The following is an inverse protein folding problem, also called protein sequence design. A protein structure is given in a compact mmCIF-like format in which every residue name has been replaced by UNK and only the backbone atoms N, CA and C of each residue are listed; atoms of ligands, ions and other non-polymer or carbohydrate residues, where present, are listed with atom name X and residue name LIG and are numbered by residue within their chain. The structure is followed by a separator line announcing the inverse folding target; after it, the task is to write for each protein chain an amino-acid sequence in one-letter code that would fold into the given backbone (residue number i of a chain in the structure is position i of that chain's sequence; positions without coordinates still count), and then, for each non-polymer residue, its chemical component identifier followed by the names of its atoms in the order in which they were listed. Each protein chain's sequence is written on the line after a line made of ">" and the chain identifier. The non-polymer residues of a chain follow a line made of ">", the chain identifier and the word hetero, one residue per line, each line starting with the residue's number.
data_IF_902576143762
#
_entry.id   IF_902576143762
#
_cell.length_a   1.000
_cell.length_b   1.000
_cell.length_c   1.000
_cell.angle_alpha   90.00
_cell.angle_beta   90.00
_cell.angle_gamma   90.00
#
_symmetry.space_group_name_H-M   'P 1'
#
loop_
_entity.id
_entity.type
_entity.pdbx_description
1 polymer ?
#
# COMPACT_ATOMS: atom_id res chain seq x y z
N UNK A 1 -32.99 -16.77 2.11
CA UNK A 1 -31.83 -16.54 2.95
C UNK A 1 -32.16 -17.66 4.53
N UNK A 2 -30.99 -18.49 5.09
CA UNK A 2 -30.56 -19.18 5.61
C UNK A 2 -30.70 -18.32 7.35
N UNK A 3 -31.66 -19.47 8.18
CA UNK A 3 -31.71 -18.30 9.38
C UNK A 3 -29.83 -18.29 9.73
N UNK A 4 -29.29 -18.99 9.93
CA UNK A 4 -27.44 -18.77 9.80
C UNK A 4 -27.56 -17.00 9.48
N UNK A 5 -27.62 -16.71 8.29
CA UNK A 5 -27.48 -15.51 8.15
C UNK A 5 -27.93 -14.42 8.41
N UNK A 6 -29.35 -14.58 8.41
CA UNK A 6 -30.15 -13.94 8.98
C UNK A 6 -29.55 -13.40 10.63
N UNK A 7 -29.37 -14.69 11.47
CA UNK A 7 -28.59 -14.11 12.80
C UNK A 7 -27.23 -13.48 12.34
N UNK A 8 -26.36 -13.77 11.74
CA UNK A 8 -25.18 -13.35 11.38
C UNK A 8 -25.61 -11.80 11.09
N UNK A 9 -26.34 -11.12 10.45
CA UNK A 9 -26.71 -9.87 9.69
C UNK A 9 -27.27 -8.83 10.95
N UNK A 10 -28.16 -9.55 11.66
CA UNK A 10 -28.84 -9.05 12.71
C UNK A 10 -27.25 -8.60 13.75
N UNK A 11 -26.30 -9.53 14.81
CA UNK A 11 -25.50 -9.46 15.21
C UNK A 11 -24.54 -8.54 14.49
N UNK A 12 -24.19 -8.18 12.92
CA UNK A 12 -23.48 -7.19 12.58
C UNK A 12 -24.00 -5.95 12.59
N UNK A 13 -25.33 -6.06 12.64
CA UNK A 13 -26.20 -4.76 12.85
C UNK A 13 -26.09 -3.75 14.03
N UNK A 14 -26.52 -5.38 15.12
CA UNK A 14 -26.05 -4.70 16.28
C UNK A 14 -24.26 -3.92 16.66
N UNK A 15 -23.99 -4.63 16.50
CA UNK A 15 -22.46 -3.83 16.60
C UNK A 15 -22.23 -2.82 15.69
N UNK A 16 -22.36 -2.09 14.66
CA UNK A 16 -22.61 -1.52 14.21
C UNK A 16 -23.85 -0.03 14.54
N UNK A 17 -24.63 -0.33 15.37
CA UNK A 17 -25.11 0.51 16.22
C UNK A 17 -24.49 1.07 17.36
N UNK A 18 -24.20 -0.28 18.56
CA UNK A 18 -23.31 -0.13 19.06
C UNK A 18 -22.42 0.75 18.98
N UNK A 19 -21.08 0.80 18.05
CA UNK A 19 -20.15 1.65 17.37
C UNK A 19 -20.87 2.75 17.36
N UNK A 20 -21.62 2.97 16.43
CA UNK A 20 -22.69 4.38 16.18
C UNK A 20 -22.74 5.06 17.39
N UNK A 21 -23.69 4.37 18.57
CA UNK A 21 -24.30 4.71 19.84
C UNK A 21 -22.60 5.29 20.19
N UNK A 22 -21.16 4.36 20.44
CA UNK A 22 -20.71 4.52 21.49
C UNK A 22 -18.88 5.93 20.61
N UNK A 23 -19.21 5.99 19.31
CA UNK A 23 -18.49 7.10 18.83
C UNK A 23 -19.87 8.59 18.90
N UNK A 24 -20.62 8.57 18.73
CA UNK A 24 -21.83 9.71 18.83
C UNK A 24 -22.27 10.28 20.23
N UNK A 25 -22.34 8.91 21.33
CA UNK A 25 -22.91 9.23 22.37
C UNK A 25 -21.83 9.23 23.10
N UNK A 26 -20.73 8.37 23.21
CA UNK A 26 -19.88 8.36 24.26
C UNK A 26 -18.59 8.99 23.96
N UNK A 27 -18.68 9.80 22.47
CA UNK A 27 -17.57 10.29 22.24
C UNK A 27 -16.14 9.91 22.18
N UNK A 28 -16.20 8.39 22.12
CA UNK A 28 -15.08 7.51 21.43
C UNK A 28 -14.60 7.92 20.80
N UNK A 29 -13.10 8.66 20.70
CA UNK A 29 -12.29 8.66 19.51
C UNK A 29 -11.41 7.25 19.07
N UNK A 30 -12.02 6.75 17.53
CA UNK A 30 -11.38 6.06 16.61
C UNK A 30 -9.88 6.53 16.48
N UNK A 31 -8.86 5.68 16.19
CA UNK A 31 -7.81 6.11 15.54
C UNK A 31 -7.78 5.59 13.46
N UNK A 32 -7.45 6.73 12.90
CA UNK A 32 -7.79 6.38 11.47
C UNK A 32 -6.54 5.34 11.18
N UNK A 33 -5.63 4.97 11.70
CA UNK A 33 -4.95 3.62 11.38
C UNK A 33 -5.74 2.56 11.32
N UNK A 34 -6.76 2.34 12.01
CA UNK A 34 -7.78 1.04 12.20
C UNK A 34 -8.17 0.92 10.41
N UNK A 35 -8.71 2.40 10.06
CA UNK A 35 -9.57 2.46 8.53
C UNK A 35 -8.13 1.84 7.87
N UNK A 36 -6.76 2.34 7.55
CA UNK A 36 -5.63 1.67 7.17
C UNK A 36 -5.45 1.07 7.16
N UNK A 37 -5.31 -0.05 8.03
CA UNK A 37 -5.07 -1.46 8.15
C UNK A 37 -6.17 -2.55 7.66
N UNK A 38 -7.61 -2.00 8.20
CA UNK A 38 -8.58 -2.41 7.55
C UNK A 38 -8.47 -3.02 6.17
N UNK A 39 -8.17 -1.85 5.63
CA UNK A 39 -8.16 -1.64 3.52
C UNK A 39 -6.99 -1.72 2.92
N UNK A 40 -5.57 -1.94 3.95
CA UNK A 40 -4.80 -2.64 2.77
C UNK A 40 -4.28 -3.93 3.26
N UNK A 41 -5.10 -4.78 4.75
CA UNK A 41 -5.15 -6.09 4.38
C UNK A 41 -6.72 -6.79 4.19
N UNK A 42 -7.08 -6.08 3.34
CA UNK A 42 -8.93 -6.49 3.35
C UNK A 42 -9.03 -7.89 2.76
N UNK A 43 -7.61 -8.43 2.14
CA UNK A 43 -8.17 -9.62 1.67
C UNK A 43 -8.02 -10.86 2.60
N UNK A 44 -7.90 -10.63 3.31
CA UNK A 44 -7.82 -11.11 5.04
C UNK A 44 -9.24 -11.46 5.21
N UNK A 45 -10.53 -10.14 5.14
CA UNK A 45 -11.79 -10.44 5.40
C UNK A 45 -12.15 -10.23 4.65
N UNK A 46 -11.75 -9.81 2.58
CA UNK A 46 -12.57 -10.54 1.92
C UNK A 46 -12.72 -12.80 1.81
N UNK A 47 -11.30 -12.91 2.39
CA UNK A 47 -11.18 -14.17 2.63
C UNK A 47 -12.48 -15.03 2.69
N UNK A 48 -12.49 -14.73 4.05
CA UNK A 48 -13.37 -15.31 5.39
C UNK A 48 -14.84 -14.66 4.65
N UNK A 49 -15.08 -13.59 4.11
CA UNK A 49 -16.62 -13.25 3.91
C UNK A 49 -16.94 -13.93 2.71
N UNK A 50 -16.33 -14.79 1.71
CA UNK A 50 -16.47 -15.34 0.75
C UNK A 50 -16.79 -16.93 0.80
N UNK A 51 -16.27 -16.97 2.57
CA UNK A 51 -16.90 -18.63 3.21
C UNK A 51 -18.13 -18.66 3.36
N UNK A 52 -18.76 -16.93 4.15
CA UNK A 52 -20.36 -17.16 4.35
C UNK A 52 -21.09 -16.55 3.81
N UNK A 53 -20.76 -15.68 2.51
CA UNK A 53 -21.57 -15.11 2.19
C UNK A 53 -21.68 -15.18 0.34
N UNK A 54 -22.16 -15.03 -0.25
CA UNK A 54 -21.88 -15.31 -2.00
C UNK A 54 -21.92 -14.16 -2.48
N UNK A 55 -21.71 -12.73 -2.18
CA UNK A 55 -21.59 -11.59 -2.53
C UNK A 55 -20.10 -10.79 -2.94
N UNK A 56 -20.12 -9.83 -3.14
CA UNK A 56 -18.77 -8.81 -3.97
C UNK A 56 -18.07 -8.45 -2.53
N UNK A 57 -17.26 -9.01 -2.58
CA UNK A 57 -16.98 -8.38 -0.98
C UNK A 57 -16.08 -6.94 -1.08
N UNK A 58 -15.88 -6.34 -2.39
CA UNK A 58 -15.66 -5.09 -3.01
C UNK A 58 -16.53 -4.09 -2.08
N UNK A 59 -17.99 -4.48 -2.12
CA UNK A 59 -18.90 -3.63 -1.41
C UNK A 59 -18.29 -3.74 -0.36
N UNK A 60 -17.72 -4.64 0.90
CA UNK A 60 -17.99 -4.14 2.01
C UNK A 60 -16.34 -2.83 2.02
N UNK A 61 -15.31 -3.72 1.58
CA UNK A 61 -14.19 -2.43 1.27
C UNK A 61 -14.75 -1.20 1.16
N UNK A 62 -15.76 -0.57 0.35
CA UNK A 62 -15.83 0.85 0.27
C UNK A 62 -16.83 1.33 1.03
N UNK A 63 -18.14 0.36 1.44
CA UNK A 63 -19.21 1.00 2.40
C UNK A 63 -18.68 0.75 3.59
N UNK A 64 -18.60 -0.06 3.96
CA UNK A 64 -17.81 -0.26 5.68
C UNK A 64 -16.95 1.11 5.82
N UNK A 65 -15.75 1.04 5.25
CA UNK A 65 -14.94 2.45 5.54
C UNK A 65 -15.75 3.81 5.61
N UNK A 66 -16.59 3.73 4.27
CA UNK A 66 -17.64 5.29 3.86
C UNK A 66 -18.28 4.91 5.49
N UNK A 67 -19.29 4.00 5.84
CA UNK A 67 -19.99 4.20 6.82
C UNK A 67 -19.31 4.87 8.12
N UNK A 68 -18.24 4.31 8.65
CA UNK A 68 -17.23 4.55 9.79
C UNK A 68 -16.84 6.82 9.22
N UNK A 69 -16.75 6.84 7.76
CA UNK A 69 -16.68 8.42 7.79
C UNK A 69 -17.74 9.04 7.80
N UNK A 70 -18.82 8.84 7.10
CA UNK A 70 -20.26 9.10 7.76
C UNK A 70 -20.81 9.28 9.40
N UNK A 71 -20.59 8.30 9.81
CA UNK A 71 -20.25 8.54 11.61
C UNK A 71 -19.65 9.39 12.07
N UNK A 72 -18.13 9.66 11.67
CA UNK A 72 -17.41 10.21 12.04
C UNK A 72 -17.77 11.86 11.74
N UNK A 73 -18.39 12.45 10.36
CA UNK A 73 -18.56 13.44 10.08
C UNK A 73 -19.60 13.93 10.68
N UNK A 74 -20.79 13.13 10.97
CA UNK A 74 -22.29 13.59 11.30
C UNK A 74 -21.47 13.86 13.04
N UNK A 75 -20.67 13.31 14.13
CA UNK A 75 -20.10 13.53 15.55
C UNK A 75 -19.80 15.06 15.75
N UNK A 76 -18.94 15.77 14.51
CA UNK A 76 -18.42 17.03 14.47
C UNK A 76 -18.36 17.67 13.27
N UNK A 77 -19.10 18.42 12.52
CA UNK A 77 -19.51 18.77 11.31
C UNK A 77 -17.57 19.35 10.72
N UNK A 78 -17.11 18.45 9.76
CA UNK A 78 -15.92 19.32 9.54
C UNK A 78 -15.71 20.28 8.86
N UNK A 79 -14.73 21.63 9.38
CA UNK A 79 -15.02 22.88 8.03
C UNK A 79 -14.13 22.45 6.93
N UNK A 80 -15.10 22.67 6.06
CA UNK A 80 -14.95 22.33 4.79
C UNK A 80 -13.22 23.15 4.45
N UNK A 81 -12.97 24.01 4.50
CA UNK A 81 -12.39 25.57 4.47
C UNK A 81 -11.09 25.16 4.63
N UNK A 82 -10.45 23.62 4.64
CA UNK A 82 -9.13 23.26 4.00
C UNK A 82 -8.81 21.67 4.03
N UNK A 83 -9.78 20.65 3.47
CA UNK A 83 -9.79 19.48 3.08
C UNK A 83 -9.10 19.56 1.86
N UNK A 84 -10.11 20.58 0.72
CA UNK A 84 -9.10 20.04 -0.52
C UNK A 84 -8.53 21.53 -0.76
N UNK A 85 -7.69 22.08 -0.06
CA UNK A 85 -6.33 23.23 0.13
C UNK A 85 -4.99 22.15 -0.32
N UNK A 86 -4.94 20.99 -0.24
CA UNK A 86 -3.82 19.63 -0.44
C UNK A 86 -3.49 19.46 -1.90
N UNK A 87 -2.93 20.59 -2.43
CA UNK A 87 -2.00 20.76 -4.19
C UNK A 87 -2.40 19.28 -4.76
N UNK A 88 -1.86 17.86 -3.60
CA UNK A 88 -1.65 16.87 -4.08
C UNK A 88 -2.45 16.63 -4.30
N UNK A 89 -3.62 16.10 -3.80
CA UNK A 89 -5.09 15.87 -4.07
C UNK A 89 -5.55 16.41 -5.69
N UNK A 90 -4.98 17.55 -6.14
CA UNK A 90 -5.59 18.08 -7.24
C UNK A 90 -4.76 17.52 -8.00
N UNK A 91 -3.38 17.07 -7.89
CA UNK A 91 -2.48 16.67 -8.64
C UNK A 91 -2.86 15.01 -8.93
N UNK A 92 -3.53 14.42 -7.77
CA UNK A 92 -4.17 13.29 -8.61
C UNK A 92 -5.65 13.16 -8.92
N UNK A 93 -6.25 14.22 -8.70
CA UNK A 93 -7.56 14.35 -9.03
C UNK A 93 -7.19 15.08 -11.03
N UNK A 94 -6.64 15.53 -11.15
CA UNK A 94 -5.67 15.71 -12.84
C UNK A 94 -5.11 14.69 -13.63
N UNK A 95 -4.76 13.71 -13.16
CA UNK A 95 -4.32 12.23 -13.43
C UNK A 95 -6.00 11.69 -13.30
N UNK A 96 -6.24 11.07 -12.47
CA UNK A 96 -8.01 10.25 -13.02
C UNK A 96 -9.04 11.15 -13.81
N UNK A 97 -8.84 12.49 -13.41
CA UNK A 97 -9.77 13.15 -14.95
C UNK A 97 -8.84 13.02 -15.74
N UNK A 98 -7.80 12.77 -16.16
CA UNK A 98 -7.19 12.77 -17.23
C UNK A 98 -7.87 11.19 -17.73
N UNK A 99 -7.44 9.94 -17.05
CA UNK A 99 -7.84 8.91 -16.73
C UNK A 99 -9.00 8.84 -17.51
N UNK A 100 -10.15 9.23 -17.03
CA UNK A 100 -11.84 9.52 -17.16
C UNK A 100 -12.06 9.68 -18.60
N UNK A 101 -11.37 11.04 -19.15
CA UNK A 101 -11.38 11.52 -20.43
C UNK A 101 -10.53 10.40 -21.77
N UNK A 102 -9.34 9.72 -21.12
CA UNK A 102 -9.13 8.68 -22.19
C UNK A 102 -9.98 8.05 -22.75
N UNK A 103 -11.30 7.72 -21.98
CA UNK A 103 -12.30 6.87 -22.64
C UNK A 103 -12.73 7.73 -23.75
N UNK A 104 -12.64 9.00 -24.08
CA UNK A 104 -13.66 8.98 -25.64
C UNK A 104 -12.90 8.46 -26.71
N UNK A 105 -11.22 8.07 -26.59
CA UNK A 105 -10.54 7.71 -27.63
C UNK A 105 -10.52 6.07 -27.56
N UNK A 106 -10.76 5.14 -26.15
CA UNK A 106 -10.01 3.83 -25.59
C UNK A 106 -11.11 3.00 -26.75
N UNK A 107 -10.37 2.41 -27.81
CA UNK A 107 -11.33 0.77 -28.15
C UNK A 107 -11.61 0.04 -27.43
N UNK A 108 -11.53 -0.31 -25.69
CA UNK A 108 -11.94 -1.22 -25.41
C UNK A 108 -12.52 -0.31 -23.92
N UNK A 109 -13.14 0.39 -23.76
CA UNK A 109 -13.88 1.47 -22.34
C UNK A 109 -14.58 0.79 -21.99
N UNK A 110 -14.63 -0.52 -21.39
CA UNK A 110 -15.47 -1.89 -20.58
C UNK A 110 -13.77 -1.88 -19.76
N UNK A 111 -13.04 -2.25 -20.18
CA UNK A 111 -11.75 -2.72 -19.80
C UNK A 111 -10.97 -1.28 -18.86
N UNK A 112 -11.12 -0.02 -19.55
CA UNK A 112 -10.89 1.05 -18.74
C UNK A 112 -11.11 1.18 -17.47
N UNK A 113 -12.64 1.45 -17.65
CA UNK A 113 -13.94 1.11 -16.41
C UNK A 113 -13.51 0.37 -15.49
N UNK A 114 -13.44 -0.79 -15.95
CA UNK A 114 -12.94 -2.17 -15.37
C UNK A 114 -11.71 -1.52 -14.13
N UNK A 115 -11.02 -1.17 -14.89
CA UNK A 115 -9.41 -0.80 -14.08
C UNK A 115 -9.29 -0.17 -13.10
N UNK A 116 -10.12 0.68 -13.65
CA UNK A 116 -10.38 2.49 -12.66
C UNK A 116 -10.99 2.41 -11.90
N UNK A 117 -12.31 1.10 -11.55
CA UNK A 117 -13.43 1.01 -10.93
C UNK A 117 -12.41 0.12 -9.62
N UNK A 118 -11.66 -0.85 -10.04
CA UNK A 118 -11.07 -1.51 -9.37
C UNK A 118 -9.77 -0.79 -8.31
N UNK A 119 -9.12 0.06 -8.94
CA UNK A 119 -8.29 1.29 -8.39
C UNK A 119 -8.68 1.99 -7.25
N UNK A 120 -9.91 2.36 -7.75
CA UNK A 120 -10.58 3.33 -6.95
C UNK A 120 -11.28 3.02 -5.36
N UNK A 121 -12.18 1.35 -6.15
CA UNK A 121 -12.20 1.10 -4.84
C UNK A 121 -11.34 0.39 -3.78
N UNK A 122 -9.81 -0.16 -3.79
CA UNK A 122 -9.20 -0.23 -3.10
C UNK A 122 -8.11 0.89 -3.24
N UNK A 123 -7.80 1.38 -3.65
CA UNK A 123 -7.09 2.58 -3.83
C UNK A 123 -7.46 4.01 -2.98
N UNK A 124 -7.94 4.56 -4.17
CA UNK A 124 -8.13 6.18 -3.99
C UNK A 124 -9.30 6.24 -2.82
N UNK A 125 -10.40 5.68 -2.74
CA UNK A 125 -11.26 6.12 -1.59
C UNK A 125 -11.52 5.26 -0.27
N UNK A 126 -10.84 4.29 -0.24
CA UNK A 126 -9.90 4.20 1.51
C UNK A 126 -8.64 4.85 1.54
N UNK A 127 -7.86 5.28 1.12
CA UNK A 127 -6.75 6.41 0.81
C UNK A 127 -7.92 8.06 1.52
N UNK A 128 -8.21 8.25 0.89
CA UNK A 128 -9.51 9.10 1.27
C UNK A 128 -10.33 9.57 1.79
N UNK A 129 -10.85 8.15 2.09
CA UNK A 129 -11.04 7.73 4.06
C UNK A 129 -10.27 7.84 4.90
N UNK A 130 -9.53 7.93 4.78
CA UNK A 130 -8.24 7.83 5.83
C UNK A 130 -7.89 8.81 6.02
N UNK A 131 -7.79 9.78 5.14
CA UNK A 131 -7.45 11.52 4.91
C UNK A 131 -8.06 11.94 5.46
N UNK A 132 -9.43 11.89 5.48
CA UNK A 132 -10.79 12.72 5.53
C UNK A 132 -10.55 12.66 7.34
N UNK A 133 -10.44 11.55 7.88
CA UNK A 133 -10.20 10.56 8.85
C UNK A 133 -9.51 11.15 9.84
N UNK A 134 -8.10 10.87 9.65
CA UNK A 134 -7.13 11.75 9.74
C UNK A 134 -6.85 13.45 10.49
N UNK A 135 -7.58 13.57 9.02
CA UNK A 135 -7.57 15.30 9.11
C UNK A 135 -8.73 15.94 10.62
N UNK A 136 -9.37 14.65 10.81
CA UNK A 136 -10.30 15.30 11.51
C UNK A 136 -9.49 15.06 12.72
N UNK A 137 -8.93 13.81 13.70
CA UNK A 137 -8.44 13.77 14.49
C UNK A 137 -6.94 14.02 15.02
N UNK A 138 -6.49 14.24 13.96
CA UNK A 138 -4.61 14.26 13.72
C UNK A 138 -3.84 13.19 14.66
N UNK A 139 -4.26 12.01 14.82
CA UNK A 139 -4.10 10.85 15.06
C UNK A 139 -3.63 9.79 14.66
N UNK A 140 -2.59 9.02 14.63
CA UNK A 140 -2.43 8.00 13.65
C UNK A 140 -1.28 7.01 14.54
N UNK A 141 -1.82 6.00 14.89
CA UNK A 141 -1.16 4.82 15.37
C UNK A 141 -0.96 3.83 14.88
N UNK A 142 0.85 3.84 14.54
CA UNK A 142 1.31 2.35 13.90
C UNK A 142 1.26 1.01 14.53
N UNK A 143 1.29 0.83 15.64
CA UNK A 143 0.64 -0.07 16.33
C UNK A 143 -0.66 -1.05 15.92
N UNK A 144 -1.51 0.16 15.03
CA UNK A 144 -3.12 -0.41 14.56
C UNK A 144 -2.76 -1.35 13.28
N UNK A 145 -1.96 -0.47 12.19
CA UNK A 145 -1.41 -1.01 11.26
C UNK A 145 -0.35 -2.56 11.50
N UNK A 146 0.49 -2.24 12.74
CA UNK A 146 0.94 -3.67 12.67
C UNK A 146 0.33 -4.87 13.32
N UNK A 147 -0.69 -4.58 13.49
CA UNK A 147 -1.78 -5.00 14.87
C UNK A 147 -2.52 -6.05 13.65
N UNK A 148 -3.02 -5.76 12.42
CA UNK A 148 -3.85 -5.54 11.12
C UNK A 148 -2.64 -6.87 10.51
N UNK A 149 -1.41 -6.36 10.02
CA UNK A 149 -0.40 -6.98 9.51
C UNK A 149 -0.63 -8.08 10.01
N UNK A 150 -0.11 -8.49 11.63
CA UNK A 150 -0.09 -9.82 12.09
C UNK A 150 -1.02 -10.74 12.19
N UNK A 151 -2.84 -10.42 12.21
CA UNK A 151 -3.53 -10.80 11.47
C UNK A 151 -3.90 -11.45 10.34
N UNK A 152 -3.35 -10.68 9.75
CA UNK A 152 -3.19 -11.26 7.96
C UNK A 152 -2.18 -11.99 7.82
N UNK A 153 -0.64 -12.23 8.40
CA UNK A 153 0.22 -13.18 8.45
C UNK A 153 -0.05 -14.41 9.08
N UNK A 154 -0.54 -13.98 10.41
CA UNK A 154 -1.04 -15.57 11.04
C UNK A 154 -2.12 -16.46 10.15
N UNK A 155 -3.29 -15.52 9.36
CA UNK A 155 -4.62 -15.94 8.65
C UNK A 155 -3.28 -16.77 7.16
N UNK A 156 -2.62 -16.21 6.82
CA UNK A 156 -1.76 -16.17 5.61
C UNK A 156 -1.02 -17.79 5.84
N UNK A 157 -0.74 -18.00 6.66
CA UNK A 157 0.10 -19.04 7.31
C UNK A 157 -0.63 -20.44 7.68
N UNK A 158 -1.78 -20.07 8.67
CA UNK A 158 -2.30 -21.02 8.49
C UNK A 158 -3.35 -21.31 8.07
N UNK A 159 -4.15 -20.77 6.70
CA UNK A 159 -5.24 -21.10 5.98
C UNK A 159 -4.75 -20.92 4.48
N UNK A 160 -3.07 -20.60 4.08
CA UNK A 160 -3.00 -20.79 3.15
C UNK A 160 -2.40 -22.39 2.42
N UNK A 161 -2.70 -22.21 1.19
CA UNK A 161 -2.51 -23.72 0.21
C UNK A 161 -1.16 -23.47 -0.96
N UNK A 162 -0.55 -24.93 -0.99
CA UNK A 162 0.22 -24.86 -2.11
C UNK A 162 -1.12 -25.35 -3.32
N UNK A 163 -0.97 -24.75 -3.93
CA UNK A 163 -2.11 -25.01 -5.68
C UNK A 163 -0.91 -25.40 -6.71
N UNK A 164 -1.90 -26.15 -7.59
CA UNK A 164 -0.88 -26.76 -8.92
C UNK A 164 -0.90 -25.89 -9.81
N UNK A 165 -1.25 -24.44 -9.37
CA UNK A 165 -1.19 -23.25 -10.38
C UNK A 165 0.33 -22.67 -10.05
N UNK A 166 0.63 -22.67 -8.61
CA UNK A 166 1.45 -21.98 -8.06
C UNK A 166 2.26 -22.61 -6.77
N UNK A 167 3.26 -24.06 -7.52
CA UNK A 167 3.48 -24.79 -6.66
C UNK A 167 4.93 -24.36 -6.08
N UNK A 168 4.43 -24.66 -4.15
CA UNK A 168 5.75 -24.48 -3.52
C UNK A 168 5.57 -23.23 -2.86
N UNK A 169 4.60 -22.53 -3.45
CA UNK A 169 4.34 -21.12 -2.77
C UNK A 169 2.86 -21.04 -2.10
N UNK A 170 3.40 -20.38 -0.67
CA UNK A 170 2.17 -20.14 0.37
C UNK A 170 1.28 -19.25 -0.91
N UNK A 171 -0.25 -19.57 -0.80
CA UNK A 171 -1.28 -17.99 -1.26
C UNK A 171 -2.52 -18.68 -0.39
N UNK A 172 -3.17 -17.82 0.28
CA UNK A 172 -4.33 -17.45 0.37
C UNK A 172 -5.56 -18.23 -0.84
N UNK A 173 -6.25 -18.80 -0.67
CA UNK A 173 -7.48 -19.82 -1.61
C UNK A 173 -7.92 -18.89 -2.73
N UNK A 174 -7.65 -18.41 -3.97
CA UNK A 174 -8.04 -17.65 -4.59
C UNK A 174 -7.35 -16.36 -4.99
N UNK A 175 -6.54 -16.49 -4.43
CA UNK A 175 -5.18 -15.40 -4.69
C UNK A 175 -4.21 -15.80 -4.61
N UNK A 176 -2.92 -14.55 -4.88
CA UNK A 176 -1.62 -14.36 -5.92
C UNK A 176 -0.67 -14.36 -4.89
N UNK A 177 0.13 -15.49 -4.55
CA UNK A 177 1.25 -15.42 -4.16
C UNK A 177 2.40 -14.08 -4.00
N UNK A 178 1.97 -13.74 -5.16
CA UNK A 178 3.30 -11.93 -5.19
C UNK A 178 2.22 -10.90 -4.53
N UNK A 179 0.83 -10.92 -4.73
CA UNK A 179 0.48 -10.06 -3.87
C UNK A 179 0.24 -10.11 -1.98
N UNK A 180 -0.18 -11.64 -1.67
CA UNK A 180 0.80 -11.91 -0.45
C UNK A 180 2.04 -11.40 0.23
N UNK A 181 2.84 -11.60 -1.00
CA UNK A 181 4.48 -10.94 -0.04
C UNK A 181 4.09 -9.59 -0.35
N UNK A 182 3.83 -8.98 -1.05
CA UNK A 182 3.66 -7.29 -1.00
C UNK A 182 2.91 -6.95 0.56
N UNK A 183 1.90 -7.60 0.52
CA UNK A 183 1.28 -7.27 1.66
C UNK A 183 1.84 -7.26 3.26
N UNK A 184 2.60 -8.87 3.42
CA UNK A 184 3.28 -8.89 4.54
C UNK A 184 4.80 -8.46 4.69
N UNK A 185 5.38 -8.52 3.36
CA UNK A 185 6.70 -7.12 3.24
C UNK A 185 6.24 -5.90 3.86
N UNK A 186 4.44 -5.23 3.68
CA UNK A 186 4.73 -4.16 3.99
C UNK A 186 4.33 -4.17 5.80
N UNK A 187 4.02 -4.94 5.96
CA UNK A 187 4.07 -5.36 7.38
C UNK A 187 5.66 -5.06 8.27
N UNK A 188 6.19 -5.85 7.50
CA UNK A 188 7.53 -5.90 7.89
C UNK A 188 8.25 -4.11 7.74
N UNK A 189 7.98 -3.35 6.91
CA UNK A 189 8.22 -2.14 6.72
C UNK A 189 7.66 -1.15 8.07
N UNK A 190 6.36 -1.83 7.90
CA UNK A 190 6.01 -0.72 9.13
C UNK A 190 6.31 -1.21 10.62
N UNK A 191 6.62 -2.64 10.66
CA UNK A 191 7.31 -2.72 12.07
C UNK A 191 8.87 -2.31 12.17
N UNK A 192 9.70 -1.97 10.82
CA UNK A 192 11.02 -1.52 10.97
C UNK A 192 10.85 -0.41 11.46
N UNK A 193 9.64 1.03 10.71
CA UNK A 193 9.93 2.42 10.59
C UNK A 193 9.15 2.96 11.37
N UNK A 194 7.57 2.26 11.71
CA UNK A 194 6.90 2.86 12.54
C UNK A 194 6.81 3.20 13.96
N UNK A 195 6.54 4.23 14.33
CA UNK A 195 6.71 5.16 15.39
C UNK A 195 5.78 5.13 16.37
N UNK A 196 6.35 4.14 18.28
CA UNK A 196 5.08 4.27 18.97
C UNK A 196 4.91 2.28 18.66
N UNK A 197 5.33 1.96 17.84
CA UNK A 197 5.22 0.38 18.08
C UNK A 197 5.85 -0.32 19.33
N UNK A 198 5.18 -1.21 20.19
CA UNK A 198 5.69 -1.77 21.04
C UNK A 198 6.56 -2.91 20.59
N UNK A 199 7.66 -3.33 20.91
CA UNK A 199 9.10 -4.20 21.49
C UNK A 199 8.25 -5.51 20.83
N UNK A 200 7.39 -6.06 21.81
CA UNK A 200 6.86 -7.46 21.71
C UNK A 200 5.65 -7.39 20.10
N UNK A 201 5.12 -6.64 20.04
CA UNK A 201 4.24 -6.47 18.67
C UNK A 201 5.65 -6.09 17.60
N UNK A 202 6.15 -5.30 17.58
CA UNK A 202 7.30 -5.35 16.05
C UNK A 202 7.76 -6.62 15.79
N UNK A 203 8.48 -7.63 17.22
CA UNK A 203 8.99 -7.97 16.80
C UNK A 203 7.93 -9.89 16.20
N UNK A 204 6.44 -9.91 17.32
CA UNK A 204 5.64 -10.89 16.53
C UNK A 204 5.11 -10.57 15.13
N UNK A 205 4.61 -9.41 15.19
CA UNK A 205 4.17 -8.98 13.52
C UNK A 205 4.82 -8.90 12.83
N UNK A 206 6.61 -8.45 12.88
CA UNK A 206 7.37 -8.10 12.09
C UNK A 206 7.76 -9.56 11.56
N UNK A 207 8.18 -10.27 12.43
CA UNK A 207 8.70 -12.00 12.39
C UNK A 207 7.96 -12.84 11.74
N UNK A 208 6.40 -12.67 12.20
CA UNK A 208 5.53 -13.62 11.49
C UNK A 208 5.13 -12.78 9.89
N UNK A 209 5.19 -11.87 9.74
CA UNK A 209 5.00 -11.57 8.44
C UNK A 209 6.40 -11.84 7.55
N UNK A 210 7.43 -11.82 8.02
CA UNK A 210 8.68 -11.96 7.43
C UNK A 210 8.39 -13.44 6.81
N UNK A 211 8.38 -14.50 7.78
CA UNK A 211 8.27 -15.55 7.25
C UNK A 211 6.85 -16.06 6.38
N UNK A 212 5.60 -15.04 6.72
CA UNK A 212 4.76 -15.60 5.62
C UNK A 212 5.15 -15.11 4.52
N UNK A 213 6.06 -13.75 4.02
CA UNK A 213 6.39 -13.46 3.15
C UNK A 213 7.29 -14.64 2.46
N UNK A 214 7.97 -15.01 3.09
CA UNK A 214 9.48 -15.65 2.34
C UNK A 214 8.33 -17.25 1.93
N UNK A 215 7.58 -17.49 2.44
CA UNK A 215 6.90 -19.08 1.86
C UNK A 215 5.93 -18.77 1.08
N UNK A 216 5.71 -17.45 0.32
CA UNK A 216 5.32 -16.92 -0.60
C UNK A 216 6.41 -17.64 -2.11
N UNK A 217 7.77 -17.60 -1.69
CA UNK A 217 8.87 -17.17 -2.98
C UNK A 217 8.63 -16.53 -3.36
N UNK A 218 8.38 -15.04 -3.12
CA UNK A 218 8.52 -14.32 -4.09
C UNK A 218 9.63 -13.07 -3.95
N UNK A 219 9.96 -13.47 -5.33
CA UNK A 219 11.56 -12.64 -5.42
C UNK A 219 11.01 -10.88 -5.81
N UNK A 220 10.37 -10.50 -6.66
CA UNK A 220 9.82 -8.95 -6.98
C UNK A 220 10.18 -8.40 -5.31
N UNK A 221 8.71 -8.75 -5.14
CA UNK A 221 8.49 -8.16 -3.76
C UNK A 221 9.66 -7.85 -3.27
N UNK A 222 10.42 -9.44 -2.80
CA UNK A 222 11.21 -9.05 -1.62
C UNK A 222 12.82 -8.43 -2.19
N UNK A 223 12.93 -8.19 -3.11
CA UNK A 223 13.75 -7.17 -4.30
C UNK A 223 13.61 -5.40 -3.41
N UNK A 224 12.25 -5.25 -3.90
CA UNK A 224 12.05 -4.14 -3.88
C UNK A 224 12.00 -3.61 -2.38
N UNK A 225 11.49 -4.62 -1.17
CA UNK A 225 11.17 -4.49 0.10
C UNK A 225 12.90 -3.93 0.66
N UNK A 226 13.96 -5.01 0.04
CA UNK A 226 15.41 -4.67 0.78
C UNK A 226 15.60 -3.13 -0.08
N UNK A 227 15.78 -3.13 -1.31
CA UNK A 227 15.85 -1.66 -1.72
C UNK A 227 15.09 -0.15 -1.38
N UNK A 228 13.91 -0.26 -1.11
CA UNK A 228 13.53 0.33 -0.83
C UNK A 228 13.84 0.84 0.98
N UNK A 229 13.97 -0.30 1.99
CA UNK A 229 14.56 -0.29 3.50
C UNK A 229 15.74 0.64 3.31
N UNK A 230 16.75 0.05 2.51
CA UNK A 230 17.84 0.58 2.19
C UNK A 230 18.20 1.91 1.62
N UNK A 231 17.58 2.17 0.74
CA UNK A 231 17.37 3.92 0.55
C UNK A 231 17.01 4.17 1.67
N UNK A 232 15.77 3.72 2.28
CA UNK A 232 15.21 4.92 3.42
C UNK A 232 15.97 4.83 4.24
N UNK A 233 17.00 3.58 5.00
CA UNK A 233 18.20 3.99 6.09
C UNK A 233 19.23 4.75 5.76
N UNK A 234 19.69 4.66 4.22
CA UNK A 234 21.05 5.45 3.86
C UNK A 234 20.22 6.97 4.04
N UNK A 235 19.17 7.31 3.52
CA UNK A 235 18.77 8.89 3.37
C UNK A 235 18.35 9.30 5.01
N UNK A 236 17.85 8.40 5.86
CA UNK A 236 17.55 8.75 7.52
C UNK A 236 18.82 9.10 8.41
N UNK A 237 20.12 7.68 7.92
CA UNK A 237 20.90 8.01 8.36
C UNK A 237 21.97 9.22 7.84
N UNK A 238 22.22 9.84 6.83
CA UNK A 238 22.15 10.65 6.02
C UNK A 238 21.96 11.97 6.78
N UNK A 239 20.39 12.07 6.67
CA UNK A 239 20.19 13.48 7.09
C UNK A 239 19.96 13.40 8.81
N UNK A 240 20.09 12.50 9.27
CA UNK A 240 20.44 12.76 10.87
C UNK A 240 22.42 12.41 11.07
N UNK A 241 23.13 12.54 10.40
CA UNK A 241 24.68 13.12 10.08
C UNK A 241 24.21 14.66 10.11
N UNK A 242 23.89 14.80 8.95
CA UNK A 242 23.71 16.12 8.82
C UNK A 242 23.35 17.35 9.63
N UNK A 243 22.28 16.42 9.88
CA UNK A 243 21.22 17.79 11.21
C UNK A 243 22.38 17.84 12.67
N UNK A 244 22.87 16.86 13.38
CA UNK A 244 23.28 16.12 14.17
C UNK A 244 24.66 16.52 14.41
N UNK A 245 25.64 16.87 13.57
CA UNK A 245 27.12 16.77 13.54
C UNK A 245 27.87 15.77 14.47
N UNK A 246 28.96 16.39 15.62
CA UNK A 246 28.84 15.59 16.35
C UNK A 246 28.44 14.60 17.18
N UNK A 247 26.95 14.57 17.47
CA UNK A 247 26.12 13.70 18.13
C UNK A 247 25.97 12.18 16.97
N UNK A 248 26.21 12.45 15.66
CA UNK A 248 26.35 11.26 14.98
C UNK A 248 27.83 10.36 15.71
N UNK A 249 28.12 10.10 16.65
CA UNK A 249 29.03 9.05 17.56
C UNK A 249 28.47 7.89 17.61
N UNK A 250 26.90 7.97 18.50
CA UNK A 250 26.27 6.49 18.47
C UNK A 250 25.76 6.28 17.43
N UNK A 251 25.25 7.00 16.42
CA UNK A 251 24.70 6.32 14.78
C UNK A 251 26.04 5.04 14.67
N UNK A 252 27.07 5.87 14.33
CA UNK A 252 28.20 5.68 14.03
C UNK A 252 28.60 4.12 14.92
N UNK A 253 28.70 4.10 16.27
CA UNK A 253 28.17 2.58 17.20
C UNK A 253 27.76 1.91 16.62
N UNK A 254 26.13 2.45 16.74
CA UNK A 254 25.27 1.85 16.06
C UNK A 254 25.48 0.55 14.58
N UNK A 255 25.61 1.72 13.63
CA UNK A 255 26.14 0.99 11.92
C UNK A 255 26.91 0.31 12.31
N UNK A 256 28.32 -0.04 13.11
CA UNK A 256 29.68 -0.67 13.51
C UNK A 256 28.85 -1.99 14.08
N UNK A 257 27.70 -1.91 14.98
CA UNK A 257 27.21 -2.80 15.75
C UNK A 257 26.60 -3.91 14.57
N UNK A 258 25.75 -3.27 13.81
CA UNK A 258 24.90 -3.54 12.99
C UNK A 258 25.39 -4.27 11.84
N UNK A 259 27.23 -3.72 11.59
CA UNK A 259 28.36 -4.05 10.19
C UNK A 259 29.00 -5.50 11.01
N UNK A 260 29.08 -5.62 12.41
CA UNK A 260 29.09 -6.77 12.85
C UNK A 260 28.78 -7.87 12.93
N UNK A 261 27.53 -7.44 13.54
CA UNK A 261 26.52 -8.71 13.55
C UNK A 261 25.99 -9.27 12.01
N UNK A 262 26.03 -8.18 10.79
CA UNK A 262 25.46 -8.47 9.17
C UNK A 262 27.24 -9.35 9.06
N UNK A 263 28.29 -9.67 9.32
CA UNK A 263 29.32 -10.07 8.98
C UNK A 263 29.23 -11.64 9.89
N UNK A 264 29.04 -11.74 11.43
CA UNK A 264 28.20 -12.65 12.22
C UNK A 264 27.28 -13.12 11.49
N UNK A 265 26.53 -12.54 10.70
CA UNK A 265 25.38 -13.38 10.13
C UNK A 265 25.73 -13.80 8.78
N UNK A 266 26.56 -12.98 7.93
CA UNK A 266 27.31 -13.78 6.86
C UNK A 266 28.58 -14.38 6.87
N UNK A 267 29.25 -14.87 8.34
CA UNK A 267 29.88 -15.96 8.77
C UNK A 267 29.53 -17.34 9.20
N UNK A 268 27.94 -17.16 9.29
CA UNK A 268 27.11 -18.03 9.90
C UNK A 268 26.33 -18.98 8.67
N UNK A 269 26.28 -18.12 7.92
CA UNK A 269 25.16 -18.22 6.40
C UNK A 269 25.98 -19.24 5.41
N UNK A 270 27.61 -18.51 5.71
CA UNK A 270 28.91 -19.31 4.95
C UNK A 270 29.17 -20.72 5.26
N UNK A 271 29.34 -20.94 6.93
CA UNK A 271 29.59 -21.95 7.52
C UNK A 271 28.25 -22.85 7.23
N UNK A 272 26.92 -22.49 7.09
CA UNK A 272 26.03 -23.15 6.89
C UNK A 272 25.39 -23.69 5.20
N UNK A 273 26.39 -23.04 4.10
CA UNK A 273 26.26 -23.02 3.00
C UNK A 273 25.89 -24.49 1.80
N UNK A 274 26.18 -25.74 2.84
CA UNK A 274 25.84 -27.06 1.71
C UNK A 274 24.15 -26.65 2.20
N UNK A 275 23.92 -26.89 3.22
CA UNK A 275 22.53 -26.99 3.80
C UNK A 275 21.50 -26.14 3.00
N UNK A 276 22.41 -24.63 3.37
CA UNK A 276 21.54 -23.48 2.27
C UNK A 276 21.48 -23.42 1.24
N UNK A 277 22.03 -24.00 0.61
CA UNK A 277 22.60 -24.30 -1.32
C UNK A 277 21.17 -25.41 -1.66
N UNK A 278 21.46 -26.18 -0.78
CA UNK A 278 20.01 -27.07 -1.28
C UNK A 278 18.50 -27.08 -0.60
N UNK A 279 18.97 -26.19 0.25
CA UNK A 279 17.42 -25.42 0.65
C UNK A 279 16.83 -24.02 -0.62
N UNK A 280 17.76 -23.50 -1.13
CA UNK A 280 18.14 -22.43 -2.05
C UNK A 280 17.75 -22.67 -3.84
N UNK A 281 18.41 -24.09 -4.08
CA UNK A 281 18.40 -24.60 -5.11
C UNK A 281 17.00 -25.15 -5.21
N UNK A 282 16.46 -26.36 -4.18
CA UNK A 282 14.80 -26.51 -4.24
C UNK A 282 13.83 -25.96 -3.93
N UNK A 283 14.45 -24.56 -4.31
CA UNK A 283 13.39 -23.09 -4.37
C UNK A 283 13.51 -22.26 -5.54
N UNK A 284 12.41 -21.47 -6.14
CA UNK A 284 12.54 -20.51 -6.76
C UNK A 284 13.60 -18.94 -6.30
N UNK A 285 14.10 -19.23 -5.50
CA UNK A 285 15.35 -18.33 -4.89
C UNK A 285 16.75 -19.31 -5.57
N UNK A 286 16.69 -20.47 -6.34
CA UNK A 286 17.79 -20.74 -6.71
C UNK A 286 18.53 -20.30 -8.22
N UNK A 287 17.72 -19.25 -8.85
CA UNK A 287 17.65 -18.56 -9.70
C UNK A 287 18.73 -17.22 -9.65
N UNK A 288 19.19 -16.87 -8.12
CA UNK A 288 19.64 -16.16 -7.70
C UNK A 288 21.35 -16.49 -7.24
N UNK A 289 21.34 -17.85 -7.39
CA UNK A 289 23.09 -18.75 -8.04
C UNK A 289 23.38 -19.49 -9.11
N UNK A 290 21.74 -19.95 -9.97
CA UNK A 290 21.89 -20.08 -11.65
C UNK A 290 21.20 -19.14 -12.42
N UNK A 291 21.74 -18.24 -13.44
CA UNK A 291 21.25 -17.82 -14.08
C UNK A 291 20.41 -18.67 -15.57
N UNK A 292 21.20 -19.32 -15.41
CA UNK A 292 20.52 -20.29 -17.00
C UNK A 292 19.52 -20.56 -16.55
N UNK A 293 18.60 -21.27 -15.23
CA UNK A 293 17.52 -21.16 -14.96
C UNK A 293 16.44 -20.52 -15.46
N UNK A 294 17.13 -18.74 -15.86
CA UNK A 294 16.48 -18.39 -16.68
C UNK A 294 15.84 -18.05 -18.29
N UNK A 295 16.86 -19.35 -19.14
CA UNK A 295 17.24 -19.38 -19.67
C UNK A 295 15.93 -20.84 -20.04
N UNK A 296 14.70 -20.02 -20.44
CA UNK A 296 13.71 -21.10 -21.15
C UNK A 296 12.40 -20.86 -20.09
N UNK A 297 12.65 -19.91 -18.98
CA UNK A 297 11.57 -19.60 -18.45
C UNK A 297 10.45 -18.90 -19.04
N UNK A 298 9.43 -20.19 -19.67
CA UNK A 298 8.39 -19.42 -20.11
C UNK A 298 7.46 -18.21 -20.19
N UNK A 299 7.30 -18.29 -18.29
CA UNK A 299 6.45 -16.96 -17.70
C UNK A 299 7.55 -15.71 -17.69
N UNK A 300 8.76 -15.64 -17.95
CA UNK A 300 10.00 -15.05 -18.42
C UNK A 300 9.93 -14.19 -19.22
N UNK A 301 9.61 -14.96 -20.52
CA UNK A 301 9.93 -14.48 -21.82
C UNK A 301 8.13 -14.15 -22.23
N UNK A 302 7.64 -14.41 -21.82
CA UNK A 302 6.05 -14.02 -21.91
C UNK A 302 5.56 -13.04 -21.51
N UNK A 303 6.35 -12.51 -20.17
CA UNK A 303 6.76 -11.36 -20.44
C UNK A 303 7.26 -10.56 -20.98
N UNK A 304 8.34 -10.56 -21.32
CA UNK A 304 9.10 -9.66 -22.21
C UNK A 304 8.25 -9.58 -23.17
N UNK A 305 7.50 -10.28 -24.25
CA UNK A 305 6.31 -10.50 -24.98
C UNK A 305 5.64 -9.21 -24.49
N UNK A 306 4.90 -8.92 -24.01
CA UNK A 306 4.38 -8.42 -23.25
C UNK A 306 4.49 -7.06 -23.13
N UNK A 307 5.90 -6.78 -22.40
CA UNK A 307 6.44 -5.38 -22.58
C UNK A 307 6.73 -5.03 -23.98
N UNK A 308 7.07 -6.08 -25.03
CA UNK A 308 7.67 -4.95 -26.17
C UNK A 308 6.17 -4.78 -27.23
N UNK A 309 4.89 -5.42 -26.90
CA UNK A 309 3.81 -5.11 -27.43
C UNK A 309 3.21 -3.37 -26.47
N UNK A 310 3.73 -3.72 -25.13
CA UNK A 310 3.36 -2.42 -25.03
C UNK A 310 4.25 -1.04 -25.25
N UNK A 311 5.44 -1.59 -25.22
CA UNK A 311 6.66 -0.33 -25.97
C UNK A 311 6.28 0.23 -27.93
N UNK A 312 5.55 -0.94 -28.51
CA UNK A 312 5.39 -0.80 -29.46
C UNK A 312 3.98 -0.14 -29.84
N UNK A 313 2.98 -0.20 -28.97
CA UNK A 313 1.59 0.99 -28.57
C UNK A 313 2.22 2.43 -28.34
N UNK A 314 2.90 2.60 -27.48
CA UNK A 314 3.49 3.49 -26.96
C UNK A 314 4.37 4.31 -28.29
N UNK A 315 5.45 4.19 -28.93
CA UNK A 315 5.93 4.12 -30.17
C UNK A 315 4.70 4.64 -31.53
N UNK A 316 3.72 4.27 -31.30
CA UNK A 316 2.75 4.15 -32.25
C UNK A 316 1.68 5.55 -31.49
N UNK A 317 1.57 5.43 -30.32
CA UNK A 317 0.57 6.86 -29.89
C UNK A 317 1.45 7.52 -28.76
N UNK A 318 2.77 8.52 -28.60
CA UNK A 318 3.26 8.27 -27.30
C UNK A 318 2.43 9.43 -26.72
N UNK A 319 1.99 10.44 -27.27
CA UNK A 319 1.26 11.43 -26.39
C UNK A 319 0.03 11.30 -25.66
N UNK A 320 -0.91 10.73 -25.81
CA UNK A 320 -2.27 10.37 -25.83
C UNK A 320 -2.34 9.11 -25.16
N UNK A 321 -1.45 7.94 -25.86
CA UNK A 321 -1.29 6.72 -25.72
C UNK A 321 -3.05 5.97 -26.56
N UNK A 322 -3.77 5.02 -26.64
CA UNK A 322 -4.52 4.21 -27.22
C UNK A 322 -5.70 4.46 -25.96
N UNK A 323 -5.88 5.07 -24.76
CA UNK A 323 -6.66 5.26 -24.01
C UNK A 323 -6.98 4.52 -22.89
N UNK A 324 -7.12 4.45 -21.70
CA UNK A 324 -7.38 3.61 -20.96
C UNK A 324 -8.22 2.41 -21.14
N UNK A 325 -7.28 0.80 -21.21
CA UNK A 325 -8.16 -0.40 -21.14
C UNK A 325 -7.85 -0.24 -22.59
N UNK A 326 -7.40 0.85 -23.96
CA UNK A 326 -6.63 0.50 -24.88
C UNK A 326 -6.00 -0.81 -25.80
N UNK A 327 -4.72 -1.58 -24.71
CA UNK A 327 -4.10 -2.34 -24.72
C UNK A 327 -4.16 -3.22 -23.67
N UNK A 328 -4.35 -3.34 -22.63
CA UNK A 328 -4.75 -4.53 -21.91
C UNK A 328 -5.81 -5.16 -21.37
N UNK A 329 -6.10 -6.23 -21.97
CA UNK A 329 -7.42 -6.90 -21.33
C UNK A 329 -7.96 -6.65 -19.85
N UNK A 330 -9.47 -5.69 -19.08
CA UNK A 330 -9.33 -6.49 -17.78
C UNK A 330 -9.16 -7.45 -17.25
N UNK A 331 -9.14 -8.51 -17.72
CA UNK A 331 -9.05 -9.77 -16.85
C UNK A 331 -8.50 -11.13 -17.12
N UNK A 332 -7.79 -10.80 -18.13
CA UNK A 332 -6.53 -11.80 -18.53
C UNK A 332 -5.16 -11.31 -18.20
N UNK A 333 -4.14 -12.34 -17.52
CA UNK A 333 -2.84 -11.88 -17.23
C UNK A 333 -1.94 -11.82 -18.59
N UNK A 334 -2.43 -11.15 -19.03
CA UNK A 334 -2.05 -10.36 -20.26
C UNK A 334 -1.67 -8.87 -20.25
N UNK A 335 -0.90 -8.74 -19.26
CA UNK A 335 -0.53 -7.04 -19.28
C UNK A 335 1.07 -6.95 -19.35
N UNK A 336 1.86 -5.93 -19.36
CA UNK A 336 2.99 -5.95 -19.31
C UNK A 336 4.17 -6.36 -17.98
N UNK A 337 3.19 -5.98 -17.01
CA UNK A 337 3.57 -6.44 -15.69
C UNK A 337 4.49 -5.43 -15.31
N UNK A 338 3.99 -4.23 -15.69
CA UNK A 338 5.71 -2.90 -15.15
C UNK A 338 4.18 -2.07 -15.76
N UNK A 339 3.80 -1.26 -14.48
CA UNK A 339 2.74 -0.67 -13.94
C UNK A 339 3.11 1.39 -14.98
N UNK A 340 4.22 1.18 -15.41
CA UNK A 340 4.44 2.25 -16.24
C UNK A 340 4.79 2.48 -17.49
N UNK A 341 5.16 1.28 -17.80
CA UNK A 341 4.99 0.54 -19.11
C UNK A 341 3.70 0.69 -19.82
N UNK A 342 2.23 0.20 -19.48
CA UNK A 342 0.90 0.31 -19.21
C UNK A 342 0.70 1.65 -18.93
N UNK A 343 0.99 2.36 -18.21
CA UNK A 343 0.78 3.97 -18.46
C UNK A 343 1.12 4.61 -19.59
N UNK A 344 2.53 3.80 -19.95
CA UNK A 344 3.02 4.87 -21.15
C UNK A 344 1.88 4.19 -22.82
N UNK A 345 1.73 3.15 -22.56
CA UNK A 345 1.09 2.76 -23.92
C UNK A 345 -0.26 3.33 -23.92
N UNK A 346 -1.17 2.98 -22.82
CA UNK A 346 -2.81 3.81 -22.36
C UNK A 346 -2.96 5.30 -22.79
N UNK A 347 -1.94 5.66 -21.76
CA UNK A 347 -2.02 7.13 -21.17
C UNK A 347 -1.26 8.26 -21.80
N UNK A 348 -0.08 7.90 -22.84
CA UNK A 348 0.93 8.22 -23.46
C UNK A 348 1.92 9.18 -22.47
N UNK A 349 2.75 9.66 -23.08
CA UNK A 349 3.54 10.77 -22.29
C UNK A 349 2.63 11.44 -21.04
N UNK A 350 1.38 11.87 -21.73
CA UNK A 350 0.53 12.96 -20.79
C UNK A 350 0.19 12.34 -19.51
N UNK A 351 0.01 11.27 -19.81
CA UNK A 351 -0.54 10.15 -18.32
C UNK A 351 0.67 10.48 -17.76
N UNK A 352 1.67 9.83 -18.10
CA UNK A 352 3.38 9.43 -17.26
C UNK A 352 3.25 10.80 -16.65
N UNK A 353 3.29 11.73 -17.56
CA UNK A 353 3.46 12.97 -16.56
C UNK A 353 2.68 13.83 -15.50
N UNK A 354 1.38 13.47 -15.46
CA UNK A 354 0.75 13.43 -14.59
C UNK A 354 0.65 13.00 -13.31
N UNK A 355 0.70 11.27 -13.75
CA UNK A 355 1.07 10.70 -12.68
C UNK A 355 2.62 10.42 -11.61
N UNK A 356 3.63 11.09 -12.68
CA UNK A 356 4.61 11.74 -12.27
C UNK A 356 4.81 13.06 -11.19
N UNK A 357 3.63 13.78 -11.88
CA UNK A 357 3.63 15.04 -10.68
C UNK A 357 2.90 14.64 -9.13
N UNK A 358 2.06 13.93 -9.47
CA UNK A 358 1.14 13.63 -8.44
C UNK A 358 1.88 12.72 -7.13
N UNK A 359 2.87 11.66 -8.13
CA UNK A 359 3.57 10.72 -7.25
C UNK A 359 4.75 11.29 -6.68
N UNK A 360 5.25 12.64 -7.37
CA UNK A 360 6.99 12.64 -6.72
C UNK A 360 6.21 13.74 -5.47
N UNK A 361 4.89 14.90 -6.03
CA UNK A 361 4.36 14.97 -4.94
C UNK A 361 3.88 14.59 -3.53
N UNK A 362 3.36 13.80 -3.34
CA UNK A 362 3.23 12.72 -2.75
C UNK A 362 4.45 12.18 -1.78
N UNK A 363 5.31 11.58 -2.46
CA UNK A 363 7.20 11.69 -1.91
C UNK A 363 7.56 12.45 -1.07
N UNK A 364 7.17 13.65 -1.87
CA UNK A 364 7.64 14.96 -1.00
C UNK A 364 6.82 15.14 0.20
N UNK A 365 5.96 15.08 0.47
CA UNK A 365 4.77 15.29 1.40
C UNK A 365 5.26 14.07 2.40
N UNK A 366 5.27 13.20 2.02
CA UNK A 366 5.84 11.67 3.07
C UNK A 366 7.43 12.21 3.21
N UNK A 367 8.03 13.12 2.86
CA UNK A 367 9.56 13.08 3.45
C UNK A 367 9.92 12.82 4.68
N UNK A 368 8.80 13.31 5.45
CA UNK A 368 9.38 13.33 7.38
C UNK A 368 8.99 12.14 7.67
N UNK A 369 8.25 11.50 6.98
CA UNK A 369 7.63 10.05 7.72
C UNK A 369 8.19 8.93 6.82
N UNK A 370 10.07 8.35 7.79
CA UNK A 370 10.25 7.25 6.98
C UNK A 370 9.43 6.38 6.69
N UNK A 371 8.23 6.30 6.99
CA UNK A 371 7.38 4.79 7.40
C UNK A 371 6.54 4.46 5.54
N UNK A 372 5.46 5.70 5.66
CA UNK A 372 5.50 6.26 4.09
C UNK A 372 6.32 6.18 2.88
N UNK A 373 7.45 6.90 3.05
CA UNK A 373 8.42 7.03 2.29
C UNK A 373 8.64 5.37 2.24
N UNK A 374 8.81 4.24 2.46
CA UNK A 374 9.49 3.33 2.70
C UNK A 374 8.62 2.50 1.98
N UNK A 375 6.98 2.67 2.35
CA UNK A 375 6.05 2.19 1.88
C UNK A 375 5.64 2.39 0.41
N UNK A 376 5.64 3.78 0.13
CA UNK A 376 5.97 4.13 -1.33
C UNK A 376 6.88 3.85 -2.23
N UNK A 377 7.90 3.92 -1.74
CA UNK A 377 9.25 3.48 -2.84
C UNK A 377 8.69 1.79 -3.09
N UNK A 378 8.65 0.78 -2.00
CA UNK A 378 8.72 -0.42 -1.95
C UNK A 378 7.42 -0.77 -2.60
N UNK A 379 6.13 -0.40 -2.46
CA UNK A 379 5.19 -0.79 -2.73
C UNK A 379 4.92 -0.31 -5.21
N UNK A 380 5.50 0.78 -5.12
CA UNK A 380 5.39 1.34 -6.98
C UNK A 380 7.03 0.48 -6.98
N UNK A 381 7.46 0.20 -6.44
CA UNK A 381 9.21 -0.95 -6.97
C UNK A 381 8.16 -2.35 -7.41
N UNK A 382 7.11 -2.77 -6.27
CA UNK A 382 6.62 -4.21 -6.84
C UNK A 382 5.67 -3.62 -8.04
N UNK A 383 4.90 -2.77 -8.48
CA UNK A 383 3.86 -2.37 -9.38
C UNK A 383 5.18 -2.46 -10.56
N UNK A 384 5.91 -2.09 -10.54
CA UNK A 384 6.81 -2.02 -11.64
C UNK A 384 7.10 -2.98 -12.33
N UNK A 385 7.83 -4.37 -11.91
CA UNK A 385 7.85 -5.71 -12.17
C UNK A 385 7.43 -7.12 -12.24
N UNK A 386 5.39 -6.79 -11.71
CA UNK A 386 4.65 -7.42 -10.97
C UNK A 386 3.32 -6.95 -11.02
N UNK A 387 3.12 -5.66 -12.00
CA UNK A 387 1.95 -5.15 -11.67
C UNK A 387 1.37 -4.80 -13.04
N UNK A 388 -0.16 -4.44 -12.94
CA UNK A 388 -1.09 -3.75 -13.53
C UNK A 388 -1.33 -2.77 -13.22
N UNK A 389 -1.97 -1.91 -13.70
CA UNK A 389 -2.81 -0.31 -13.39
C UNK A 389 -4.11 -0.54 -12.40
N UNK A 390 -4.87 -1.85 -12.19
CA UNK A 390 -6.23 -2.13 -11.74
C UNK A 390 -5.23 -2.65 -10.28
N UNK A 391 -5.11 -3.65 -9.93
CA UNK A 391 -4.89 -4.51 -8.73
C UNK A 391 -3.15 -4.11 -7.84
N UNK A 392 -2.92 -3.42 -8.58
CA UNK A 392 -1.59 -2.73 -8.19
C UNK A 392 -1.70 -1.43 -7.20
N UNK A 393 -3.13 -1.64 -6.42
CA UNK A 393 -3.47 -0.50 -6.03
C UNK A 393 -2.84 0.30 -4.58
N UNK A 394 -1.67 -0.25 -4.52
CA UNK A 394 -1.07 -0.48 -2.42
C UNK A 394 -0.67 0.87 -2.84
N UNK A 395 0.40 1.83 -3.79
CA UNK A 395 1.08 2.74 -4.59
C UNK A 395 0.46 3.74 -4.11
N UNK A 396 -0.91 3.95 -4.77
CA UNK A 396 -1.86 5.16 -4.52
C UNK A 396 -2.70 5.18 -3.18
N UNK A 397 -3.10 3.68 -2.62
CA UNK A 397 -4.11 4.03 -1.04
C UNK A 397 -3.01 4.31 -0.51
N UNK A 398 -1.51 4.26 -0.42
CA UNK A 398 -0.52 4.72 0.47
C UNK A 398 -0.15 6.49 0.04
N UNK A 399 -0.28 6.57 -1.13
CA UNK A 399 0.07 8.28 -1.82
C UNK A 399 -0.84 8.77 -1.20
N UNK A 400 -2.14 8.51 -1.23
CA UNK A 400 -3.56 9.49 -0.80
C UNK A 400 -3.37 9.10 0.69
N UNK A 401 -3.13 8.26 1.82
CA UNK A 401 -2.80 8.27 3.00
C UNK A 401 -1.43 9.15 3.47
N UNK A 402 -0.26 9.28 2.58
CA UNK A 402 0.73 10.14 2.94
C UNK A 402 0.28 11.50 2.60
N UNK A 403 -0.46 11.86 1.43
CA UNK A 403 -1.16 13.62 1.55
C UNK A 403 -1.96 13.95 2.90
N UNK A 404 -2.27 13.20 3.81
CA UNK A 404 -2.76 12.97 4.98
C UNK A 404 -1.92 13.82 5.94
N UNK A 405 -0.68 13.58 5.87
CA UNK A 405 -0.06 13.95 6.85
C UNK A 405 0.67 15.16 6.22
N UNK A 406 0.70 15.65 5.49
CA UNK A 406 1.25 16.92 5.12
C UNK A 406 0.90 18.02 6.33
N UNK A 407 2.37 18.46 6.56
CA UNK A 407 1.76 19.74 7.80
C UNK A 407 0.23 21.21 7.02
N UNK A 408 -0.56 21.34 7.79
CA UNK A 408 -1.17 22.29 7.09
C UNK A 408 -0.57 23.37 6.99
N UNK A 409 -0.10 24.09 5.77
CA UNK A 409 -0.01 25.24 5.84
C UNK A 409 -0.50 26.54 6.95
N UNK A 410 0.14 27.00 7.39
CA UNK A 410 -0.19 27.98 8.72
C UNK A 410 -0.65 29.08 7.66
N UNK A 411 -1.97 29.04 7.74
CA UNK A 411 -2.31 30.47 7.17
C UNK A 411 -1.75 31.45 7.90
N UNK A 412 -1.01 31.87 7.42
CA UNK A 412 0.11 33.08 8.15
C UNK A 412 -1.40 34.29 7.86
N UNK A 413 -2.23 34.84 8.93
CA UNK A 413 -2.48 35.60 8.86
C UNK A 413 -4.13 35.53 9.76
N UNK A 414 -4.60 34.15 9.41
CA UNK A 414 -6.03 33.75 10.32
C UNK A 414 -5.88 33.94 12.03
N UNK A 415 -4.73 33.68 12.97
CA UNK A 415 -5.09 33.78 13.77
C UNK A 415 -4.97 35.73 14.19
N UNK A 416 -4.87 36.05 13.14
CA UNK A 416 -4.74 37.61 13.74
C UNK A 416 -6.29 38.48 14.03
N UNK A 417 -6.84 37.67 13.60
CA UNK A 417 -8.60 38.35 13.57
C UNK A 417 -8.85 37.59 14.43
N UNK A 418 -8.78 37.08 15.08
CA UNK A 418 -9.59 36.39 16.61
C UNK A 418 -8.76 36.81 17.84
N UNK A 419 -8.02 37.28 17.85
CA UNK A 419 -7.76 38.14 19.58
C UNK A 419 -7.90 39.36 19.27
N UNK A 420 -9.01 39.91 18.31
CA UNK A 420 -9.04 41.56 18.22
C UNK A 420 -10.45 41.66 18.40
N UNK A 421 -11.34 41.02 19.76
CA UNK A 421 -12.51 42.17 19.94
C UNK A 421 -13.33 41.00 21.13
N UNK A 422 -12.42 41.22 22.71
CA UNK A 422 -13.89 40.94 23.09
C UNK A 422 -12.41 41.22 24.96
N UNK A 423 -12.35 42.20 25.24
CA UNK A 423 -12.02 43.02 26.52
C UNK A 423 -12.70 42.54 27.12
N UNK A 424 -13.53 41.45 28.09
CA UNK A 424 -13.77 41.54 29.60
C UNK A 424 -13.32 41.99 30.62
N UNK A 425 -12.67 43.19 30.60
CA UNK A 425 -12.09 43.78 32.21
C UNK A 425 -13.83 44.15 32.65
N UNK A 426 -13.97 43.79 33.84
CA UNK A 426 -14.40 44.14 35.13
C UNK A 426 -15.13 43.01 35.95
N UNK A 427 -15.26 42.59 37.51
CA UNK A 427 -14.60 43.37 38.15
C UNK A 427 -14.50 42.96 39.44
#
# INVERSE_FOLDING_TARGET
>A
MSLETVLILVVLGSMLVFLAQSVLHLGLVLNPAFLFGLCLYFDMIGFFYKKVMPGNALLILVAFPLLLVLIIVLQRPLRPLGMLDNGGLWLWAAFFGYCIVSFAWSPQQSGGLSKLLLLFAHGVLPGLYTYIFYKKYNTFSWSFAALFGLAYAIIHLTFGVYTAEYPGRLTLPGDNPIFNARISLLTVTICLWGRGIPLWLRLAAGGTALVSAIQTQSRGPLAFFILANLLILVWSVYRQIRANGSRARYLARGLKVSAVLFVIAGGVAFAMRGPLLEMIESSRFGVLIDKNQLEGDDNYLGRVGLQLEALQAFEEHPFFGLGLGGHTPPVTDEFPHNVLLEMASELGITGIALWSGAFLYTLYAARRQPVLLALLIQSLGCALVSGDFGYNFEYVFIAMVALAFKPKREYEGAAKYEEGSLSYHRA
#
